data_IF_376442211344
#
_entry.id   IF_376442211344
#
_cell.length_a   1.000
_cell.length_b   1.000
_cell.length_c   1.000
_cell.angle_alpha   90.00
_cell.angle_beta   90.00
_cell.angle_gamma   90.00
#
_symmetry.space_group_name_H-M   'P 1'
#
loop_
_entity.id
_entity.type
_entity.pdbx_description
1 polymer ?
2 non-polymer ?
3 non-polymer ?
4 water ?
#
# COMPACT_ATOMS: atom_id res chain seq x y z
N UNK A 3 -20.05 23.42 -7.28
CA UNK A 3 -19.14 24.26 -6.46
C UNK A 3 -17.74 23.63 -6.40
N UNK A 4 -16.75 24.39 -5.93
CA UNK A 4 -15.35 23.93 -5.70
C UNK A 4 -15.27 23.17 -4.37
N UNK A 5 -14.58 22.04 -4.36
CA UNK A 5 -14.18 21.36 -3.10
C UNK A 5 -12.97 20.48 -3.36
N UNK A 6 -12.06 20.48 -2.41
CA UNK A 6 -10.86 19.64 -2.39
C UNK A 6 -10.91 18.75 -1.15
N UNK A 7 -10.87 17.43 -1.35
CA UNK A 7 -10.94 16.40 -0.27
C UNK A 7 -9.56 15.76 -0.13
N UNK A 8 -9.01 15.71 1.09
CA UNK A 8 -7.77 14.96 1.42
C UNK A 8 -8.14 13.68 2.15
N UNK A 9 -7.51 12.58 1.74
CA UNK A 9 -7.49 11.28 2.47
C UNK A 9 -6.04 10.89 2.68
N UNK A 10 -5.78 10.09 3.70
CA UNK A 10 -4.42 9.60 4.05
C UNK A 10 -4.34 8.10 3.78
N UNK A 11 -3.24 7.68 3.18
CA UNK A 11 -2.84 6.27 3.12
C UNK A 11 -1.59 6.11 3.94
N UNK A 12 -1.41 4.93 4.52
CA UNK A 12 -0.14 4.47 5.10
C UNK A 12 0.32 3.24 4.33
N UNK A 13 1.44 3.37 3.63
CA UNK A 13 2.21 2.22 3.09
C UNK A 13 3.24 1.85 4.12
N UNK A 14 3.68 0.61 4.15
CA UNK A 14 4.64 0.18 5.15
C UNK A 14 5.12 -1.20 4.87
N UNK A 15 6.13 -1.63 5.58
CA UNK A 15 6.65 -3.01 5.47
C UNK A 15 7.37 -3.37 6.75
N UNK A 16 7.37 -4.66 7.03
CA UNK A 16 8.16 -5.29 8.08
C UNK A 16 9.05 -6.32 7.42
N UNK A 17 10.25 -6.50 7.94
CA UNK A 17 11.19 -7.55 7.52
C UNK A 17 11.96 -8.06 8.74
N UNK A 18 12.23 -9.36 8.78
CA UNK A 18 13.12 -9.94 9.80
C UNK A 18 13.88 -11.13 9.22
N UNK A 19 15.10 -11.30 9.67
CA UNK A 19 15.94 -12.50 9.41
C UNK A 19 15.23 -13.71 10.02
N UNK A 20 14.92 -14.73 9.22
CA UNK A 20 14.45 -16.04 9.71
C UNK A 20 15.55 -16.61 10.62
N UNK A 21 15.16 -17.15 11.78
CA UNK A 21 16.09 -17.87 12.72
C UNK A 21 17.03 -18.75 11.89
N UNK A 22 16.48 -19.63 11.06
CA UNK A 22 17.20 -20.36 9.98
C UNK A 22 16.61 -19.99 8.64
N UNK A 23 17.44 -19.87 7.57
CA UNK A 23 16.93 -19.69 6.21
C UNK A 23 15.96 -20.83 5.80
N UNK A 24 15.19 -20.62 4.74
CA UNK A 24 14.36 -21.68 4.12
C UNK A 24 15.26 -22.55 3.24
N UNK A 25 14.76 -23.73 2.89
CA UNK A 25 15.29 -24.66 1.85
C UNK A 25 15.82 -23.87 0.63
N UNK A 26 15.06 -22.84 0.18
CA UNK A 26 15.29 -22.07 -1.08
C UNK A 26 16.38 -21.00 -0.88
N UNK A 27 16.90 -20.96 0.37
CA UNK A 27 17.92 -19.98 0.79
C UNK A 27 17.31 -18.62 1.01
N UNK A 28 16.00 -18.58 1.23
CA UNK A 28 15.28 -17.36 1.69
C UNK A 28 15.65 -17.12 3.15
N UNK A 29 16.28 -15.98 3.40
CA UNK A 29 16.85 -15.59 4.70
C UNK A 29 15.82 -14.78 5.51
N UNK A 30 14.84 -14.18 4.84
CA UNK A 30 13.93 -13.16 5.45
C UNK A 30 12.47 -13.51 5.23
N UNK A 31 11.66 -13.15 6.21
CA UNK A 31 10.21 -12.92 6.03
C UNK A 31 10.02 -11.42 5.92
N UNK A 32 9.21 -11.00 4.97
CA UNK A 32 8.73 -9.60 4.94
C UNK A 32 7.21 -9.54 4.70
N UNK A 33 6.65 -8.41 5.03
CA UNK A 33 5.23 -8.11 4.83
C UNK A 33 5.13 -6.65 4.38
N UNK A 34 4.43 -6.39 3.29
CA UNK A 34 4.16 -5.01 2.80
C UNK A 34 2.65 -4.78 2.79
N UNK A 35 2.23 -3.55 3.04
CA UNK A 35 0.80 -3.24 3.19
C UNK A 35 0.50 -1.82 2.78
N UNK A 36 -0.76 -1.59 2.49
CA UNK A 36 -1.43 -0.27 2.44
C UNK A 36 -2.61 -0.31 3.41
N UNK A 37 -2.76 0.72 4.23
CA UNK A 37 -3.89 0.84 5.18
C UNK A 37 -4.28 2.29 5.34
N UNK A 38 -5.41 2.53 5.99
CA UNK A 38 -5.82 3.87 6.45
C UNK A 38 -5.24 4.13 7.82
N UNK A 39 -5.24 5.40 8.28
CA UNK A 39 -5.03 5.70 9.69
C UNK A 39 -6.10 4.99 10.54
N UNK A 40 -5.96 5.07 11.86
CA UNK A 40 -6.96 4.57 12.85
C UNK A 40 -8.36 5.08 12.51
N UNK A 41 -9.36 4.18 12.43
CA UNK A 41 -10.81 4.49 12.43
C UNK A 41 -11.26 5.04 11.06
N UNK A 42 -10.45 4.86 10.03
CA UNK A 42 -10.82 5.16 8.61
C UNK A 42 -10.97 3.85 7.86
N UNK A 43 -11.92 3.80 6.96
CA UNK A 43 -12.15 2.63 6.09
C UNK A 43 -11.85 3.04 4.65
N UNK A 44 -10.60 2.88 4.20
CA UNK A 44 -10.16 3.29 2.84
C UNK A 44 -10.86 2.42 1.80
N UNK A 45 -11.47 1.31 2.22
CA UNK A 45 -12.16 0.40 1.26
C UNK A 45 -13.29 1.16 0.56
N UNK A 46 -13.80 2.23 1.17
CA UNK A 46 -14.91 3.04 0.60
C UNK A 46 -14.50 3.64 -0.76
N UNK A 47 -13.20 3.96 -0.93
CA UNK A 47 -12.71 4.70 -2.11
C UNK A 47 -11.60 3.92 -2.82
N UNK A 48 -11.04 2.91 -2.17
CA UNK A 48 -10.06 1.98 -2.78
C UNK A 48 -10.81 0.80 -3.39
N UNK A 49 -10.73 0.62 -4.71
CA UNK A 49 -11.23 -0.59 -5.40
C UNK A 49 -10.33 -1.77 -5.06
N UNK A 50 -9.02 -1.62 -5.25
CA UNK A 50 -8.01 -2.69 -5.04
C UNK A 50 -6.64 -2.07 -4.89
N UNK A 51 -5.71 -2.84 -4.36
CA UNK A 51 -4.25 -2.51 -4.36
C UNK A 51 -3.52 -3.63 -5.10
N UNK A 52 -2.68 -3.27 -6.05
CA UNK A 52 -1.81 -4.18 -6.83
C UNK A 52 -0.38 -3.95 -6.37
N UNK A 53 0.23 -4.98 -5.79
CA UNK A 53 1.65 -5.05 -5.41
C UNK A 53 2.42 -5.76 -6.53
N UNK A 54 3.35 -5.05 -7.15
CA UNK A 54 4.22 -5.57 -8.24
C UNK A 54 5.53 -6.03 -7.63
N UNK A 55 5.61 -7.32 -7.35
CA UNK A 55 6.80 -7.98 -6.78
C UNK A 55 7.87 -8.07 -7.83
N UNK A 56 9.11 -8.30 -7.43
CA UNK A 56 10.27 -8.52 -8.34
C UNK A 56 9.94 -9.65 -9.33
N UNK A 57 10.36 -9.51 -10.59
CA UNK A 57 10.19 -10.53 -11.67
C UNK A 57 10.62 -11.92 -11.17
N UNK A 58 11.55 -11.97 -10.19
CA UNK A 58 12.11 -13.22 -9.59
C UNK A 58 11.02 -14.02 -8.85
N UNK A 59 9.89 -13.40 -8.49
CA UNK A 59 8.74 -14.08 -7.83
C UNK A 59 7.83 -14.67 -8.90
N UNK A 60 7.19 -15.83 -8.63
CA UNK A 60 6.07 -16.29 -9.44
C UNK A 60 4.79 -15.49 -9.11
N UNK A 61 3.79 -15.51 -10.00
CA UNK A 61 2.65 -14.55 -10.05
C UNK A 61 3.03 -13.30 -9.25
N UNK A 62 3.95 -12.46 -9.81
CA UNK A 62 4.42 -11.27 -9.11
C UNK A 62 3.36 -10.15 -9.00
N UNK A 63 2.35 -10.15 -9.87
CA UNK A 63 1.15 -9.29 -9.74
C UNK A 63 0.27 -9.83 -8.62
N UNK A 64 0.28 -9.16 -7.47
CA UNK A 64 -0.51 -9.51 -6.28
C UNK A 64 -1.63 -8.48 -6.09
N UNK A 65 -2.86 -8.91 -6.15
CA UNK A 65 -4.06 -8.04 -6.10
C UNK A 65 -4.72 -8.29 -4.75
N UNK A 66 -4.97 -7.24 -3.97
CA UNK A 66 -5.90 -7.24 -2.82
C UNK A 66 -7.10 -6.39 -3.16
N UNK A 67 -8.27 -7.01 -3.29
CA UNK A 67 -9.52 -6.35 -3.69
C UNK A 67 -10.27 -5.85 -2.45
N UNK A 68 -9.85 -6.29 -1.25
CA UNK A 68 -10.44 -5.83 0.05
C UNK A 68 -9.38 -5.93 1.15
N UNK A 69 -9.58 -5.26 2.31
CA UNK A 69 -8.62 -5.35 3.40
C UNK A 69 -8.49 -6.80 3.84
N UNK A 70 -7.31 -7.23 4.32
CA UNK A 70 -6.13 -6.38 4.37
C UNK A 70 -5.47 -6.25 3.01
N UNK A 71 -4.97 -5.07 2.70
CA UNK A 71 -4.13 -4.79 1.52
C UNK A 71 -2.68 -5.07 1.89
N UNK A 72 -2.24 -6.30 1.74
CA UNK A 72 -0.89 -6.71 2.19
C UNK A 72 -0.40 -7.91 1.38
N UNK A 73 0.91 -8.05 1.26
CA UNK A 73 1.60 -9.28 0.78
C UNK A 73 2.53 -9.74 1.88
N UNK A 74 2.51 -11.02 2.19
CA UNK A 74 3.50 -11.65 3.09
C UNK A 74 4.33 -12.65 2.28
N UNK A 75 5.64 -12.55 2.39
CA UNK A 75 6.58 -13.35 1.58
C UNK A 75 7.85 -13.58 2.38
N UNK A 76 8.60 -14.58 1.98
CA UNK A 76 10.02 -14.81 2.37
C UNK A 76 10.89 -14.64 1.12
N UNK A 77 12.06 -14.04 1.29
CA UNK A 77 13.03 -13.81 0.19
C UNK A 77 14.43 -13.62 0.73
N UNK A 78 15.33 -13.11 -0.09
CA UNK A 78 16.76 -12.99 0.27
C UNK A 78 17.28 -11.60 -0.09
N UNK A 79 16.50 -10.75 -0.76
CA UNK A 79 16.94 -9.40 -1.15
C UNK A 79 15.75 -8.44 -1.22
N UNK A 80 15.97 -7.19 -0.81
CA UNK A 80 15.02 -6.07 -1.00
C UNK A 80 14.91 -5.70 -2.48
N UNK A 81 13.93 -4.89 -2.83
CA UNK A 81 13.72 -4.40 -4.20
C UNK A 81 12.73 -3.26 -4.17
N UNK A 82 12.63 -2.56 -5.27
CA UNK A 82 11.66 -1.47 -5.52
C UNK A 82 10.36 -2.08 -6.00
N UNK A 83 9.29 -1.85 -5.26
CA UNK A 83 7.98 -2.47 -5.53
C UNK A 83 7.01 -1.37 -5.98
N UNK A 84 6.56 -1.39 -7.24
CA UNK A 84 5.43 -0.57 -7.63
C UNK A 84 4.18 -1.04 -6.89
N UNK A 85 3.47 -0.10 -6.29
CA UNK A 85 2.16 -0.34 -5.62
C UNK A 85 1.14 0.58 -6.27
N UNK A 86 0.13 0.00 -6.89
CA UNK A 86 -0.99 0.73 -7.49
C UNK A 86 -2.17 0.67 -6.54
N UNK A 87 -2.70 1.83 -6.18
CA UNK A 87 -3.95 1.96 -5.40
C UNK A 87 -5.05 2.46 -6.34
N UNK A 88 -5.92 1.55 -6.73
CA UNK A 88 -7.02 1.83 -7.67
C UNK A 88 -8.21 2.38 -6.90
N UNK A 89 -8.85 3.41 -7.45
CA UNK A 89 -9.97 4.12 -6.81
C UNK A 89 -11.30 3.64 -7.40
N UNK A 90 -12.35 3.72 -6.61
CA UNK A 90 -13.77 3.58 -7.05
C UNK A 90 -14.23 4.93 -7.62
N UNK A 91 -13.41 5.51 -8.49
CA UNK A 91 -13.61 6.85 -9.12
C UNK A 91 -13.96 6.63 -10.60
N UNK A 92 -14.98 7.30 -11.08
CA UNK A 92 -15.50 7.11 -12.45
C UNK A 92 -14.70 8.01 -13.39
N UNK A 93 -13.99 9.02 -12.86
CA UNK A 93 -13.17 9.99 -13.64
C UNK A 93 -11.71 9.93 -13.13
N UNK A 94 -10.83 10.76 -13.71
CA UNK A 94 -9.41 10.86 -13.29
C UNK A 94 -9.34 11.62 -11.97
N UNK A 95 -8.37 11.29 -11.09
CA UNK A 95 -7.53 10.11 -11.26
C UNK A 95 -8.18 8.77 -10.84
N UNK A 96 -7.82 7.72 -11.54
CA UNK A 96 -8.44 6.38 -11.45
C UNK A 96 -7.63 5.53 -10.48
N UNK A 97 -6.39 5.91 -10.27
CA UNK A 97 -5.44 5.19 -9.40
C UNK A 97 -4.28 6.12 -9.10
N UNK A 98 -3.43 5.72 -8.17
CA UNK A 98 -2.17 6.40 -7.84
C UNK A 98 -1.10 5.32 -7.70
N UNK A 99 0.11 5.65 -8.10
CA UNK A 99 1.24 4.69 -8.22
C UNK A 99 2.38 5.14 -7.33
N UNK A 100 2.79 4.28 -6.44
CA UNK A 100 3.92 4.50 -5.55
C UNK A 100 5.03 3.57 -5.97
N UNK A 101 6.25 3.99 -5.79
CA UNK A 101 7.48 3.19 -5.89
C UNK A 101 7.95 2.89 -4.48
N UNK A 102 7.66 1.70 -3.96
CA UNK A 102 7.94 1.39 -2.54
C UNK A 102 9.33 0.73 -2.43
N UNK A 103 10.16 1.29 -1.56
CA UNK A 103 11.49 0.76 -1.22
C UNK A 103 11.32 -0.38 -0.20
N UNK A 104 11.20 -1.61 -0.67
CA UNK A 104 11.18 -2.81 0.20
C UNK A 104 12.60 -3.27 0.49
N UNK A 105 13.21 -2.74 1.54
CA UNK A 105 14.57 -3.15 1.98
C UNK A 105 14.46 -4.11 3.17
N UNK A 106 15.47 -4.94 3.30
CA UNK A 106 15.60 -5.96 4.36
C UNK A 106 16.67 -5.52 5.35
N UNK A 107 16.61 -6.02 6.59
CA UNK A 107 17.67 -5.87 7.60
C UNK A 107 18.73 -6.93 7.31
N UNK A 108 19.98 -6.54 7.21
CA UNK A 108 21.08 -7.49 6.97
C UNK A 108 22.05 -7.41 8.13
N UNK A 109 22.90 -8.44 8.24
CA UNK A 109 24.01 -8.55 9.24
C UNK A 109 23.48 -8.24 10.64
N UNK A 110 22.59 -9.08 11.16
CA UNK A 110 22.11 -8.99 12.55
C UNK A 110 21.75 -7.56 12.95
N UNK A 111 21.09 -6.82 12.06
CA UNK A 111 20.40 -5.55 12.41
C UNK A 111 19.03 -5.87 12.95
N UNK A 112 18.45 -5.01 13.80
CA UNK A 112 17.08 -5.19 14.23
C UNK A 112 16.14 -5.41 13.04
N UNK A 113 14.97 -6.06 13.26
CA UNK A 113 13.91 -6.10 12.26
C UNK A 113 13.54 -4.70 11.74
N UNK A 114 13.07 -4.66 10.51
CA UNK A 114 12.59 -3.43 9.81
C UNK A 114 11.09 -3.27 10.09
N UNK A 115 10.66 -2.11 10.53
CA UNK A 115 9.22 -1.81 10.76
C UNK A 115 8.99 -0.38 10.31
N UNK A 116 8.69 -0.22 9.02
CA UNK A 116 8.68 1.08 8.32
C UNK A 116 7.27 1.46 7.93
N UNK A 117 7.02 2.76 7.93
CA UNK A 117 5.73 3.37 7.58
C UNK A 117 5.98 4.60 6.70
N UNK A 118 5.23 4.71 5.64
CA UNK A 118 5.29 5.83 4.68
C UNK A 118 3.90 6.44 4.60
N UNK A 119 3.74 7.64 5.13
CA UNK A 119 2.43 8.32 5.20
C UNK A 119 2.24 9.14 3.93
N UNK A 120 1.14 8.92 3.21
CA UNK A 120 0.82 9.64 1.96
C UNK A 120 -0.50 10.38 2.13
N UNK A 121 -0.56 11.62 1.67
CA UNK A 121 -1.77 12.45 1.64
C UNK A 121 -2.23 12.56 0.20
N UNK A 122 -3.40 12.06 -0.12
CA UNK A 122 -4.02 12.25 -1.45
C UNK A 122 -4.90 13.49 -1.40
N UNK A 123 -4.71 14.42 -2.32
CA UNK A 123 -5.59 15.58 -2.52
C UNK A 123 -6.39 15.40 -3.80
N UNK A 124 -7.71 15.25 -3.68
CA UNK A 124 -8.64 15.19 -4.84
C UNK A 124 -9.31 16.55 -5.03
N UNK A 125 -9.04 17.19 -6.17
CA UNK A 125 -9.65 18.49 -6.55
C UNK A 125 -10.96 18.22 -7.23
N UNK A 126 -12.04 18.77 -6.69
CA UNK A 126 -13.36 18.79 -7.34
C UNK A 126 -13.71 17.36 -7.74
N UNK A 127 -13.66 16.38 -6.81
CA UNK A 127 -14.19 15.06 -7.11
C UNK A 127 -15.68 15.19 -7.58
N UNK A 128 -16.13 14.18 -8.36
CA UNK A 128 -17.58 13.95 -8.63
C UNK A 128 -18.31 13.82 -7.29
N UNK A 129 -19.63 14.01 -7.30
CA UNK A 129 -20.53 13.79 -6.16
C UNK A 129 -20.33 12.36 -5.65
N UNK A 130 -20.41 11.37 -6.56
CA UNK A 130 -20.30 9.92 -6.26
C UNK A 130 -19.02 9.65 -5.47
N UNK A 131 -17.86 9.90 -6.09
CA UNK A 131 -16.53 9.57 -5.52
C UNK A 131 -16.28 10.42 -4.26
N UNK A 132 -16.74 11.67 -4.27
CA UNK A 132 -16.65 12.54 -3.07
C UNK A 132 -17.32 11.85 -1.86
N UNK A 133 -18.46 11.19 -2.05
CA UNK A 133 -19.20 10.48 -0.97
C UNK A 133 -18.24 9.46 -0.33
N UNK A 134 -17.65 8.63 -1.18
CA UNK A 134 -16.75 7.51 -0.81
C UNK A 134 -15.56 8.05 0.00
N UNK A 135 -14.91 9.10 -0.49
CA UNK A 135 -13.75 9.73 0.18
C UNK A 135 -14.17 10.16 1.57
N UNK A 136 -15.33 10.81 1.69
CA UNK A 136 -15.88 11.26 2.99
C UNK A 136 -16.15 10.03 3.88
N UNK A 137 -16.88 9.02 3.34
CA UNK A 137 -17.27 7.77 4.07
C UNK A 137 -16.02 7.15 4.67
N UNK A 138 -14.89 7.28 3.99
CA UNK A 138 -13.60 6.68 4.35
C UNK A 138 -12.92 7.51 5.43
N UNK A 139 -13.44 8.70 5.70
CA UNK A 139 -12.87 9.62 6.71
C UNK A 139 -11.84 10.62 6.09
N UNK A 140 -12.19 11.05 4.84
CA UNK A 140 -11.53 12.20 4.16
C UNK A 140 -12.09 13.54 4.62
N UNK A 141 -11.35 14.65 4.37
CA UNK A 141 -11.60 16.00 4.94
C UNK A 141 -11.61 17.07 3.83
N UNK A 142 -12.65 17.89 3.78
CA UNK A 142 -12.73 19.09 2.92
C UNK A 142 -11.63 20.07 3.33
N UNK A 143 -11.03 20.77 2.36
CA UNK A 143 -9.84 21.66 2.55
C UNK A 143 -10.15 23.05 1.96
N UNK A 144 -11.14 23.77 2.52
CA UNK A 144 -11.41 25.21 2.21
C UNK A 144 -12.12 25.86 3.41
X LIG B 1 8.13 8.45 -5.52
X LIG B 1 8.84 7.57 -4.67
X LIG B 1 6.86 7.86 -5.99
X LIG B 1 6.48 6.75 -5.23
X LIG C 1 -4.76 7.31 -13.57
X LIG C 1 -3.72 8.04 -12.97
X LIG C 1 -5.69 8.17 -14.34
X LIG C 1 -6.40 7.44 -15.33
X LIG D 1 -9.01 9.23 5.33
X LIG D 1 -7.77 9.79 5.70
X LIG D 1 -8.93 7.80 5.01
X LIG D 1 -8.19 7.53 3.84
X LIG E 1 7.91 -9.86 8.75
X LIG E 1 8.11 -9.49 10.09
X LIG E 1 7.03 -11.03 8.58
X LIG E 1 5.69 -10.70 8.31
X LIG F 1 -2.90 -4.07 7.08
X LIG F 1 -3.57 -3.35 8.10
X LIG F 1 -1.63 -4.67 7.53
X LIG F 1 -0.95 -3.89 8.50
X LIG G 1 -16.85 -0.15 2.23
X LIG G 1 -16.45 -0.34 3.56
X LIG G 1 -17.08 -1.41 1.51
X LIG G 1 -17.23 -1.25 0.11
X LIG H 1 -5.22 11.95 -6.05
X LIG H 1 -5.07 13.36 -6.25
X LIG H 1 -3.97 11.19 -6.25
X LIG H 1 -2.83 11.89 -5.80
X LIG I 1 17.31 1.12 1.60
X LIG I 1 16.83 2.45 1.47
X LIG I 1 18.09 0.91 2.84
X LIG I 1 17.90 1.93 3.79
X LIG J 1 -15.69 15.97 6.82
X LIG J 1 -16.49 15.86 5.66
X LIG J 1 -15.15 17.33 7.02
X LIG J 1 -14.58 17.85 5.85
X LIG K 1 -7.60 -8.66 -11.13
X LIG K 1 -7.01 -7.40 -11.26
X LIG K 1 -8.94 -8.72 -11.74
X LIG K 1 -9.69 -7.53 -11.55
X LIG L 1 16.04 -10.95 -6.23
X LIG L 1 16.98 -10.29 -7.00
X LIG L 1 17.14 -8.92 -6.93
X LIG L 1 18.11 -8.21 -7.84
X LIG L 1 21.09 -7.32 -5.65
X LIG L 1 19.85 -8.05 -6.14
X LIG L 1 18.46 -6.00 -6.78
X LIG L 1 15.22 -10.23 -5.35
X LIG L 1 14.27 -10.93 -4.40
X LIG L 1 13.59 -13.18 -3.80
X LIG L 1 11.97 -14.93 -3.23
X LIG L 1 13.92 -12.29 -4.76
X LIG L 1 10.88 -15.72 -3.95
X LIG L 1 13.40 -15.20 -5.18
X LIG L 1 12.27 -15.94 -5.88
X LIG L 1 12.85 -14.25 -4.20
X LIG L 1 10.84 -17.85 -5.23
X LIG L 1 9.05 -19.23 -5.00
X LIG L 1 11.47 -16.66 -4.90
X LIG L 1 9.67 -20.20 -5.76
X LIG L 1 10.92 -19.88 -6.24
X LIG L 1 15.37 -8.86 -5.30
X LIG L 1 16.31 -8.21 -6.08
X LIG L 1 9.61 -18.05 -4.72
X LIG L 1 13.92 -13.03 -2.63
X LIG L 1 11.54 -18.72 -5.99
X LIG L 1 19.08 -7.31 -7.16
X LIG L 1 18.41 -5.70 -5.28
#
# INVERSE_FOLDING_TARGET
MDNQCTVQVRLELGHRAQLRKKPTTEGFTHDWMVFVRGPEQCDIQHFVEKVVFWLHDSFPKPRRVCKEPPYKVEESGYAGFIMPIEVHFKNKEEPRKVCFTYDLFLNLEGNPPVNHLRCEKLTFNNPTTEFRYKLLRAGGVMVMPEGAHHHHHH
EDO C1 O1 C2 O2
EDO C1 O1 C2 O2
EDO C1 O1 C2 O2
EDO C1 O1 C2 O2
EDO C1 O1 C2 O2
EDO C1 O1 C2 O2
EDO C1 O1 C2 O2
EDO C1 O1 C2 O2
EDO C1 O1 C2 O2
EDO C1 O1 C2 O2
M7N C7 C6 C5 C4 C3 C2 C1 C8 C9 C10 C11 N1 C12 C13 C14 N2 C15 C16 N3 C17 C18 C19 C20 N4 O N5 N C
#
